data_IF_289606897537
#
_entry.id   IF_289606897537
#
_cell.length_a   1.000
_cell.length_b   1.000
_cell.length_c   1.000
_cell.angle_alpha   90.00
_cell.angle_beta   90.00
_cell.angle_gamma   90.00
#
_symmetry.space_group_name_H-M   'P 1'
#
loop_
_entity.id
_entity.type
_entity.pdbx_description
1 polymer ?
#
# COMPACT_ATOMS: atom_id res chain seq x y z
N UNK A 1 31.86 -37.32 48.09
CA UNK A 1 30.56 -36.63 48.24
C UNK A 1 31.48 -35.51 47.90
N UNK A 2 30.44 -34.88 46.51
CA UNK A 2 30.31 -33.96 46.12
C UNK A 2 30.05 -34.06 44.69
N UNK A 3 28.60 -33.73 44.33
CA UNK A 3 27.85 -33.83 43.03
C UNK A 3 27.56 -32.27 43.09
N UNK A 4 28.64 -31.86 41.62
CA UNK A 4 28.51 -30.22 41.61
C UNK A 4 27.79 -29.87 40.85
N UNK A 5 26.19 -30.16 41.00
CA UNK A 5 24.96 -29.72 40.43
C UNK A 5 25.35 -28.32 39.54
N UNK A 6 25.20 -28.35 38.29
CA UNK A 6 25.72 -27.53 37.03
C UNK A 6 23.94 -26.64 37.58
N UNK A 7 23.72 -25.79 38.18
CA UNK A 7 22.62 -25.13 37.76
C UNK A 7 22.48 -24.08 36.88
N UNK A 8 22.37 -25.12 35.46
CA UNK A 8 21.71 -24.00 34.16
C UNK A 8 20.51 -23.20 34.40
N UNK A 9 21.21 -21.71 35.22
CA UNK A 9 20.31 -20.56 35.06
C UNK A 9 20.20 -20.11 33.58
N UNK A 10 18.43 -20.82 33.16
CA UNK A 10 17.66 -20.53 32.02
C UNK A 10 18.10 -18.99 31.98
N UNK A 11 18.54 -18.34 30.93
CA UNK A 11 18.85 -16.88 30.58
C UNK A 11 17.14 -16.34 30.69
N UNK A 12 17.01 -15.11 31.20
CA UNK A 12 15.60 -14.55 30.98
C UNK A 12 15.24 -14.52 29.04
N UNK A 13 13.57 -13.88 29.32
CA UNK A 13 13.11 -13.83 28.05
C UNK A 13 14.33 -12.67 27.56
N UNK A 14 13.98 -11.55 28.70
CA UNK A 14 15.29 -10.52 27.82
C UNK A 14 16.76 -10.35 27.07
N UNK A 15 17.27 -11.51 28.05
CA UNK A 15 18.81 -11.83 27.50
C UNK A 15 18.42 -12.48 26.02
N UNK A 16 17.32 -13.40 25.97
CA UNK A 16 17.52 -14.50 25.02
C UNK A 16 16.87 -13.38 24.03
N UNK A 17 15.87 -12.46 24.04
CA UNK A 17 15.60 -11.52 22.93
C UNK A 17 16.26 -9.98 22.67
N UNK A 18 17.76 -9.93 23.20
CA UNK A 18 18.50 -9.26 23.14
C UNK A 18 19.82 -10.14 23.00
N UNK A 19 20.00 -11.58 22.79
CA UNK A 19 21.09 -12.02 22.68
C UNK A 19 21.66 -11.85 20.89
N UNK A 20 22.99 -12.03 20.66
CA UNK A 20 23.76 -12.18 19.31
C UNK A 20 23.04 -12.70 17.99
N UNK A 21 22.40 -14.12 18.72
CA UNK A 21 21.02 -14.50 17.57
C UNK A 21 19.72 -14.45 17.69
N UNK A 22 19.33 -13.18 18.12
CA UNK A 22 17.94 -13.09 18.92
C UNK A 22 17.04 -12.72 17.55
N UNK A 23 16.29 -13.00 17.44
CA UNK A 23 14.50 -12.84 16.18
C UNK A 23 14.87 -11.49 16.08
N UNK A 24 14.69 -10.30 17.09
CA UNK A 24 14.75 -9.29 17.08
C UNK A 24 15.78 -8.74 16.35
N UNK A 25 16.83 -8.57 16.56
CA UNK A 25 18.42 -8.38 15.47
C UNK A 25 17.62 -9.14 14.01
N UNK A 26 17.09 -9.93 13.78
CA UNK A 26 17.09 -10.72 12.29
C UNK A 26 16.30 -9.63 11.33
N UNK A 27 14.88 -8.46 12.44
CA UNK A 27 14.10 -7.49 11.44
C UNK A 27 15.16 -6.80 10.86
N UNK A 28 14.93 -6.05 9.44
CA UNK A 28 15.31 -4.62 9.51
C UNK A 28 14.87 -3.63 9.91
N UNK A 29 15.83 -3.32 10.81
CA UNK A 29 15.14 -2.03 12.13
C UNK A 29 15.05 -0.57 11.93
N UNK A 30 15.82 -0.64 10.70
CA UNK A 30 15.71 0.74 10.07
C UNK A 30 14.61 1.09 9.23
N UNK A 31 13.91 0.00 8.46
CA UNK A 31 12.98 -0.26 8.10
C UNK A 31 11.58 -0.29 8.86
N UNK A 32 11.48 -0.75 10.15
CA UNK A 32 10.86 -0.92 11.25
C UNK A 32 10.72 0.99 11.60
N UNK A 33 11.63 1.41 11.78
CA UNK A 33 11.84 2.50 12.32
C UNK A 33 11.37 3.83 11.61
N UNK A 34 11.76 3.31 10.29
CA UNK A 34 10.77 4.42 9.36
C UNK A 34 9.33 4.31 9.39
N UNK A 35 9.23 2.96 8.96
CA UNK A 35 7.37 3.10 9.22
C UNK A 35 6.69 3.37 10.53
N UNK A 36 7.17 3.15 11.45
CA UNK A 36 7.06 3.53 13.03
C UNK A 36 6.82 5.18 13.26
N UNK A 37 7.60 5.67 12.44
CA UNK A 37 7.84 7.28 12.24
C UNK A 37 6.87 7.78 11.52
N UNK A 38 6.54 7.44 10.02
CA UNK A 38 5.61 7.36 8.87
C UNK A 38 4.17 7.12 9.74
N UNK A 39 3.78 6.20 10.60
CA UNK A 39 2.76 5.78 10.99
C UNK A 39 2.47 6.94 12.74
N UNK A 40 3.34 7.30 13.55
CA UNK A 40 3.28 8.40 14.20
C UNK A 40 3.02 9.71 13.71
N UNK A 41 3.71 10.53 12.85
CA UNK A 41 3.51 11.15 11.77
C UNK A 41 2.25 10.92 11.19
N UNK A 42 1.45 10.04 10.18
CA UNK A 42 -0.18 9.89 10.04
C UNK A 42 -0.91 10.39 11.19
N UNK A 43 -0.81 9.58 12.12
CA UNK A 43 -1.47 9.58 13.10
C UNK A 43 -1.71 11.50 13.94
N UNK A 44 -0.82 11.60 14.16
CA UNK A 44 -0.85 13.42 14.38
C UNK A 44 -1.55 14.03 13.29
N UNK A 45 -0.80 13.85 11.93
CA UNK A 45 -1.77 14.32 10.93
C UNK A 45 -3.12 14.01 10.78
N UNK A 46 -3.49 12.98 11.15
CA UNK A 46 -5.16 12.46 10.90
C UNK A 46 -5.80 13.34 12.31
N UNK A 47 -5.02 13.25 13.29
CA UNK A 47 -5.68 14.14 14.62
C UNK A 47 -5.88 15.75 14.53
N UNK A 48 -4.78 16.24 13.76
CA UNK A 48 -4.73 17.69 13.11
C UNK A 48 -6.26 17.77 12.51
N UNK A 49 -6.16 17.13 11.63
CA UNK A 49 -7.50 17.06 10.28
C UNK A 49 -8.91 16.72 10.91
N UNK A 50 -8.83 16.08 11.91
CA UNK A 50 -10.39 15.66 12.45
C UNK A 50 -11.02 16.06 13.47
N UNK A 51 -10.55 16.80 14.27
CA UNK A 51 -10.59 17.10 15.33
C UNK A 51 -11.53 18.02 15.79
N UNK A 52 -11.55 18.76 14.98
CA UNK A 52 -12.94 19.90 14.50
C UNK A 52 -14.14 19.94 14.75
N UNK A 53 -14.38 18.59 14.01
CA UNK A 53 -15.45 18.02 13.21
C UNK A 53 -15.99 16.94 13.39
N UNK A 54 -15.02 16.09 13.53
CA UNK A 54 -15.34 14.29 14.44
C UNK A 54 -16.12 14.45 15.31
N UNK A 55 -17.33 13.57 15.33
CA UNK A 55 -18.54 13.64 16.08
C UNK A 55 -17.47 12.49 17.08
N UNK A 56 -17.27 13.05 18.52
CA UNK A 56 -16.56 13.02 19.81
C UNK A 56 -15.34 13.12 19.38
N UNK A 57 -14.45 14.12 19.85
CA UNK A 57 -13.00 14.82 19.20
C UNK A 57 -12.23 14.25 19.30
N UNK A 58 -11.94 12.84 19.37
CA UNK A 58 -11.21 11.63 19.49
C UNK A 58 -11.42 10.76 19.16
N UNK A 59 -12.69 10.82 17.95
CA UNK A 59 -13.20 9.07 17.93
C UNK A 59 -12.69 8.43 16.45
N UNK A 60 -12.15 9.22 15.31
CA UNK A 60 -11.25 9.02 14.12
C UNK A 60 -10.38 8.42 14.98
N UNK A 61 -9.15 9.05 15.93
CA UNK A 61 -8.02 8.57 15.68
C UNK A 61 -7.69 7.78 17.41
N UNK A 62 -8.80 7.32 17.99
CA UNK A 62 -8.88 6.29 18.32
C UNK A 62 -9.25 5.13 17.00
N UNK A 63 -9.71 5.27 16.53
CA UNK A 63 -9.93 3.94 15.22
C UNK A 63 -8.62 3.99 14.62
N UNK A 64 -8.12 4.91 14.06
CA UNK A 64 -6.49 5.19 13.72
C UNK A 64 -5.79 4.20 14.32
N UNK A 65 -5.33 5.02 15.41
CA UNK A 65 -4.74 3.77 16.64
C UNK A 65 -4.84 2.28 16.78
N UNK A 66 -6.34 2.04 17.11
CA UNK A 66 -6.91 0.42 17.02
C UNK A 66 -6.30 -0.19 15.53
N UNK A 67 -6.83 0.57 14.51
CA UNK A 67 -6.01 -0.31 13.34
C UNK A 67 -4.98 -0.43 13.12
N UNK A 68 -3.62 0.85 14.21
CA UNK A 68 -2.53 0.30 13.52
C UNK A 68 -2.17 -0.35 15.12
N UNK A 69 -2.53 -0.60 16.15
CA UNK A 69 -2.02 -1.59 16.59
C UNK A 69 -2.41 -3.03 15.72
N UNK A 70 -3.90 -3.11 15.14
CA UNK A 70 -4.28 -4.45 14.92
C UNK A 70 -3.13 -4.87 13.48
N UNK A 71 -3.02 -3.47 12.85
CA UNK A 71 -2.18 -3.90 12.03
C UNK A 71 -0.83 -4.20 12.47
N UNK A 72 0.33 -3.76 13.41
CA UNK A 72 1.29 -4.31 13.51
C UNK A 72 1.27 -5.82 14.03
N UNK A 73 0.26 -5.77 15.38
CA UNK A 73 -0.21 -7.50 15.31
C UNK A 73 0.07 -8.46 13.84
N UNK A 74 -0.83 -7.43 12.44
CA UNK A 74 -1.11 -8.28 11.77
C UNK A 74 0.11 -8.76 11.13
N UNK A 75 1.50 -7.46 11.29
CA UNK A 75 2.83 -7.56 10.70
C UNK A 75 4.22 -8.61 11.64
N UNK A 76 3.66 -8.76 12.71
CA UNK A 76 4.70 -9.43 13.56
C UNK A 76 4.23 -10.66 13.33
N UNK A 77 2.76 -11.20 12.85
CA UNK A 77 1.97 -12.67 12.59
C UNK A 77 2.62 -12.73 11.50
N UNK A 78 2.58 -12.18 10.08
CA UNK A 78 2.96 -12.68 8.82
C UNK A 78 4.53 -12.74 9.00
N UNK A 79 5.12 -11.85 9.76
CA UNK A 79 6.48 -11.95 9.86
C UNK A 79 7.25 -13.67 10.09
N UNK A 80 6.27 -13.45 11.40
CA UNK A 80 6.50 -15.01 12.15
C UNK A 80 6.75 -16.29 11.00
N UNK A 81 5.72 -16.10 9.58
CA UNK A 81 5.56 -17.60 8.73
C UNK A 81 6.90 -17.54 7.96
N UNK A 82 6.98 -18.77 7.29
CA UNK A 82 8.10 -19.09 6.78
C UNK A 82 7.35 -18.37 5.23
N UNK A 83 8.17 -18.27 4.52
CA UNK A 83 8.46 -18.23 3.24
C UNK A 83 8.10 -19.25 2.20
N UNK A 84 8.54 -20.23 2.40
CA UNK A 84 8.00 -21.63 2.18
C UNK A 84 6.26 -21.87 2.35
N UNK A 85 6.08 -21.88 3.75
CA UNK A 85 4.84 -21.48 3.74
C UNK A 85 4.03 -20.52 3.01
N UNK A 86 4.08 -19.53 3.05
CA UNK A 86 3.57 -17.98 2.48
C UNK A 86 3.24 -18.21 0.93
N UNK A 87 4.27 -19.31 0.51
CA UNK A 87 4.15 -20.03 -1.32
C UNK A 87 3.24 -20.59 -1.40
N UNK A 88 3.44 -21.76 -0.17
CA UNK A 88 2.24 -22.69 -0.08
C UNK A 88 0.35 -21.90 0.03
N UNK A 89 0.65 -20.69 0.64
CA UNK A 89 -0.61 -20.52 1.50
C UNK A 89 -1.09 -19.22 0.35
N UNK A 90 -0.49 -19.18 -0.59
CA UNK A 90 -0.47 -18.17 -1.63
C UNK A 90 -1.81 -18.26 -2.64
N UNK A 91 -2.19 -19.32 -2.92
CA UNK A 91 -3.52 -19.55 -3.48
C UNK A 91 -4.72 -18.95 -2.56
N UNK A 92 -4.34 -19.79 -1.82
CA UNK A 92 -5.55 -19.34 -0.52
C UNK A 92 -5.49 -18.23 -0.41
N UNK A 93 -4.92 -17.49 -0.01
CA UNK A 93 -5.07 -16.23 -0.07
C UNK A 93 -5.30 -15.27 -0.80
N UNK A 94 -4.85 -15.28 -2.22
CA UNK A 94 -5.66 -14.69 -3.49
C UNK A 94 -7.20 -15.59 -3.67
N UNK A 95 -7.52 -16.52 -3.25
CA UNK A 95 -8.82 -16.98 -3.51
C UNK A 95 -9.59 -16.58 -2.68
N UNK A 96 -9.00 -16.16 -1.41
CA UNK A 96 -10.38 -15.83 -0.06
C UNK A 96 -9.99 -14.23 -0.71
N UNK A 97 -9.25 -13.46 -1.07
CA UNK A 97 -9.06 -12.22 -1.87
C UNK A 97 -10.34 -11.88 -2.81
N UNK A 98 -10.58 -12.96 -3.79
CA UNK A 98 -11.13 -13.00 -4.98
C UNK A 98 -12.68 -13.24 -4.53
N UNK A 99 -12.87 -13.60 -3.48
CA UNK A 99 -14.14 -14.25 -2.82
C UNK A 99 -14.48 -12.98 -2.29
N UNK A 100 -13.93 -12.15 -1.21
CA UNK A 100 -13.96 -10.83 -0.97
C UNK A 100 -14.59 -10.19 -1.99
N UNK A 101 -13.48 -9.69 -3.14
CA UNK A 101 -13.85 -8.69 -4.15
C UNK A 101 -15.56 -9.32 -4.95
N UNK A 102 -15.74 -10.60 -4.80
CA UNK A 102 -16.95 -11.12 -5.10
C UNK A 102 -17.91 -10.69 -3.91
N UNK A 103 -17.68 -10.99 -3.12
CA UNK A 103 -19.07 -10.72 -2.23
C UNK A 103 -19.20 -9.30 -1.88
N UNK A 104 -18.30 -8.20 -2.14
CA UNK A 104 -18.88 -6.66 -2.36
C UNK A 104 -19.67 -6.17 -3.42
N UNK A 105 -19.82 -6.97 -4.41
CA UNK A 105 -20.86 -7.04 -5.36
C UNK A 105 -22.07 -6.93 -4.92
N UNK A 106 -22.12 -8.09 -4.13
CA UNK A 106 -23.75 -8.69 -3.41
C UNK A 106 -24.36 -7.14 -2.53
N UNK A 107 -25.13 -7.85 -2.27
CA UNK A 107 -26.17 -6.45 -0.88
C UNK A 107 -25.63 -6.28 -0.19
N UNK A 108 -24.30 -7.26 0.34
CA UNK A 108 -23.77 -7.00 1.50
C UNK A 108 -22.74 -5.95 1.62
N UNK A 109 -22.13 -5.23 0.27
CA UNK A 109 -21.16 -4.56 0.30
C UNK A 109 -22.56 -2.75 0.38
N UNK A 110 -21.44 -1.85 0.63
CA UNK A 110 -21.90 -0.62 0.96
C UNK A 110 -20.92 0.44 0.02
N UNK A 111 -22.37 1.56 -0.24
CA UNK A 111 -21.47 2.47 -1.00
C UNK A 111 -20.52 3.66 0.14
N UNK A 112 -19.39 3.91 -0.07
CA UNK A 112 -18.65 4.65 0.66
C UNK A 112 -17.67 6.03 -0.59
N UNK A 113 -18.38 7.52 -0.42
CA UNK A 113 -17.82 8.38 -1.16
C UNK A 113 -17.84 7.96 -2.70
N UNK A 114 -19.38 7.48 -3.08
CA UNK A 114 -19.08 6.82 -4.34
C UNK A 114 -18.70 5.73 -4.92
N UNK A 115 -17.98 4.99 -3.84
CA UNK A 115 -17.57 3.37 -4.49
C UNK A 115 -18.23 2.67 -3.86
N UNK A 116 -18.68 1.57 -4.27
CA UNK A 116 -19.35 0.40 -4.04
C UNK A 116 -18.38 -0.93 -3.52
N UNK A 117 -17.29 -0.58 -2.63
CA UNK A 117 -16.29 -1.01 -2.62
C UNK A 117 -16.08 -1.66 -0.88
N UNK A 118 -17.02 -1.38 -0.27
CA UNK A 118 -16.79 -1.98 1.30
C UNK A 118 -18.08 -2.81 1.67
N UNK A 119 -17.34 -3.32 2.74
CA UNK A 119 -17.89 -4.37 3.55
C UNK A 119 -18.21 -3.57 4.98
N UNK A 120 -19.12 -3.07 5.74
CA UNK A 120 -19.72 -3.33 6.64
C UNK A 120 -19.45 -4.58 7.76
N UNK A 121 -18.71 -3.99 8.61
CA UNK A 121 -18.24 -4.66 9.93
C UNK A 121 -19.20 -4.22 11.50
N UNK A 122 -20.06 -5.04 11.98
CA UNK A 122 -20.22 -4.53 13.20
C UNK A 122 -18.93 -3.79 13.86
N UNK A 123 -19.92 -2.88 14.77
CA UNK A 123 -18.99 -1.88 15.65
C UNK A 123 -17.92 -0.82 14.84
N UNK A 124 -18.66 -0.24 13.53
CA UNK A 124 -17.91 0.50 12.69
C UNK A 124 -17.38 0.37 12.23
N UNK A 125 -16.58 -0.80 11.97
CA UNK A 125 -15.54 -0.94 10.96
C UNK A 125 -15.59 -1.36 9.66
N UNK A 126 -14.94 -0.91 8.67
CA UNK A 126 -15.32 -1.23 7.56
C UNK A 126 -14.10 -2.08 6.75
N UNK A 127 -14.57 -3.14 5.89
CA UNK A 127 -13.54 -3.66 5.24
C UNK A 127 -13.83 -3.48 3.80
N UNK A 128 -12.48 -3.29 3.00
CA UNK A 128 -12.38 -3.11 2.04
C UNK A 128 -11.49 -4.03 1.21
N UNK A 129 -11.98 -5.32 -0.06
CA UNK A 129 -11.56 -6.50 0.21
C UNK A 129 -10.23 -6.13 -0.82
N UNK A 130 -10.51 -4.93 -1.72
CA UNK A 130 -9.20 -4.43 -2.69
C UNK A 130 -8.00 -4.10 -2.10
N UNK A 131 -7.56 -3.82 -0.93
CA UNK A 131 -7.19 -3.32 -0.12
C UNK A 131 -6.32 -4.75 0.06
N UNK A 132 -6.57 -6.32 0.16
CA UNK A 132 -6.20 -7.79 0.62
C UNK A 132 -6.16 -8.12 -1.11
N UNK A 133 -6.65 -8.16 -1.95
CA UNK A 133 -6.30 -8.06 -3.28
C UNK A 133 -5.39 -8.19 -3.73
N UNK A 134 -4.61 -6.72 -3.52
CA UNK A 134 -3.22 -6.31 -3.94
C UNK A 134 -2.18 -7.30 -3.12
N UNK A 135 -2.18 -7.69 -1.89
CA UNK A 135 -1.71 -9.09 -1.34
C UNK A 135 -2.01 -10.42 -2.31
N UNK A 136 -3.04 -10.50 -1.94
CA UNK A 136 -3.46 -12.15 -2.46
C UNK A 136 -2.99 -12.30 -4.67
N UNK A 137 -2.93 -11.32 -4.71
CA UNK A 137 -2.55 -10.66 -6.48
C UNK A 137 -0.60 -10.71 -6.37
N UNK A 138 -0.35 -10.03 -5.75
CA UNK A 138 0.76 -10.08 -5.66
C UNK A 138 2.11 -11.44 -5.34
N UNK A 139 0.70 -12.15 -4.37
CA UNK A 139 1.58 -13.50 -3.90
C UNK A 139 1.47 -14.59 -5.11
N UNK A 140 0.35 -14.45 -5.74
CA UNK A 140 0.30 -15.99 -6.70
C UNK A 140 0.72 -15.44 -7.83
N UNK A 141 0.82 -13.83 -7.90
CA UNK A 141 1.54 -14.01 -9.49
C UNK A 141 3.54 -13.91 -8.64
N UNK A 142 3.52 -13.95 -7.65
CA UNK A 142 5.19 -14.14 -7.36
C UNK A 142 5.20 -15.64 -7.69
N UNK A 143 4.60 -16.59 -7.34
CA UNK A 143 4.60 -18.02 -6.70
C UNK A 143 4.02 -18.68 -7.74
N UNK A 144 3.92 -18.15 -8.98
CA UNK A 144 3.84 -18.58 -10.58
C UNK A 144 4.77 -17.87 -11.23
N UNK A 145 5.60 -17.48 -11.49
CA UNK A 145 6.20 -16.65 -11.78
C UNK A 145 7.85 -17.03 -11.60
N UNK A 146 7.82 -17.53 -9.91
CA UNK A 146 8.91 -18.11 -9.55
C UNK A 146 9.66 -19.29 -10.03
N UNK A 147 8.73 -20.09 -10.77
CA UNK A 147 9.36 -21.28 -11.37
C UNK A 147 9.89 -20.92 -12.83
N UNK A 148 11.46 -21.11 -12.94
CA UNK A 148 12.01 -21.63 -14.21
C UNK A 148 11.26 -22.65 -15.14
N UNK A 149 11.38 -22.35 -16.49
CA UNK A 149 11.40 -23.18 -17.34
C UNK A 149 12.29 -24.09 -17.26
N UNK A 150 11.90 -25.66 -18.09
CA UNK A 150 13.15 -26.60 -18.54
C UNK A 150 14.10 -25.88 -19.01
N UNK A 151 15.50 -25.96 -19.19
CA UNK A 151 16.43 -25.31 -19.36
C UNK A 151 16.62 -23.63 -20.15
N UNK A 152 15.93 -22.84 -19.05
CA UNK A 152 16.17 -21.54 -19.24
C UNK A 152 15.61 -20.61 -17.53
N UNK A 153 16.49 -19.87 -17.65
CA UNK A 153 16.05 -18.79 -16.35
C UNK A 153 14.50 -18.22 -16.36
N UNK A 154 13.74 -18.46 -17.37
CA UNK A 154 12.59 -17.48 -17.15
C UNK A 154 11.49 -18.04 -17.04
N UNK A 155 10.67 -17.67 -16.53
CA UNK A 155 9.22 -18.58 -16.73
C UNK A 155 8.28 -19.30 -17.70
N UNK A 156 7.95 -20.22 -17.45
CA UNK A 156 7.31 -21.10 -18.02
C UNK A 156 6.01 -19.75 -18.92
N UNK A 157 5.62 -19.86 -20.55
CA UNK A 157 4.92 -19.21 -20.69
C UNK A 157 3.05 -19.50 -20.29
N UNK A 158 3.22 -20.30 -19.83
CA UNK A 158 1.91 -21.26 -19.13
C UNK A 158 2.02 -20.45 -17.70
N UNK A 159 2.30 -20.61 -17.10
CA UNK A 159 2.85 -19.62 -15.63
C UNK A 159 2.37 -17.93 -16.13
N UNK A 160 3.02 -17.35 -17.39
CA UNK A 160 2.63 -15.85 -17.76
C UNK A 160 1.60 -15.77 -17.72
N UNK A 161 0.66 -16.39 -18.47
CA UNK A 161 -0.63 -16.23 -19.43
C UNK A 161 -1.53 -16.74 -17.49
N UNK A 162 -1.27 -17.64 -16.85
CA UNK A 162 -2.31 -17.82 -15.62
C UNK A 162 -1.85 -16.34 -14.83
N UNK A 163 -0.80 -15.97 -14.45
CA UNK A 163 -0.46 -14.47 -13.67
C UNK A 163 -1.55 -13.56 -14.73
N UNK A 164 -1.39 -13.41 -15.88
CA UNK A 164 -2.27 -12.56 -16.60
C UNK A 164 -3.46 -12.53 -16.29
N UNK A 165 -4.27 -14.03 -16.24
CA UNK A 165 -5.45 -14.08 -16.06
C UNK A 165 -6.10 -13.94 -14.76
N UNK A 166 -5.30 -14.08 -13.55
CA UNK A 166 -5.68 -13.62 -12.28
C UNK A 166 -5.37 -12.43 -12.04
N UNK A 167 -4.19 -11.37 -12.66
CA UNK A 167 -4.47 -10.06 -12.83
C UNK A 167 -5.83 -10.01 -13.37
N UNK A 168 -6.58 -10.04 -14.60
CA UNK A 168 -7.49 -9.97 -15.32
C UNK A 168 -8.51 -9.57 -14.44
N UNK A 169 -9.14 -11.16 -14.13
CA UNK A 169 -9.94 -11.65 -13.20
C UNK A 169 -10.15 -10.55 -11.83
N UNK A 170 -8.52 -10.00 -11.16
CA UNK A 170 -8.77 -9.33 -10.36
C UNK A 170 -9.07 -7.65 -10.24
N UNK A 171 -8.47 -7.39 -11.73
CA UNK A 171 -8.81 -6.09 -11.99
C UNK A 171 -10.46 -6.11 -12.49
N UNK A 172 -11.03 -6.90 -13.31
CA UNK A 172 -12.15 -6.75 -13.43
C UNK A 172 -12.92 -6.62 -12.72
N UNK A 173 -12.75 -7.36 -11.68
CA UNK A 173 -13.94 -7.17 -10.39
C UNK A 173 -13.61 -6.05 -9.48
N UNK A 174 -12.73 -5.18 -9.42
CA UNK A 174 -12.23 -4.50 -8.98
C UNK A 174 -13.46 -3.14 -9.62
N UNK A 175 -12.91 -3.43 -11.21
CA UNK A 175 -13.64 -2.40 -11.99
C UNK A 175 -15.21 -2.14 -12.02
N UNK A 176 -15.73 -3.20 -11.62
CA UNK A 176 -17.35 -3.86 -11.13
C UNK A 176 -17.28 -2.62 -9.77
N UNK A 177 -16.79 -2.22 -9.25
CA UNK A 177 -16.85 -1.93 -7.97
C UNK A 177 -16.54 -0.16 -8.37
N UNK A 178 -16.67 0.51 -9.30
CA UNK A 178 -16.07 2.17 -9.50
C UNK A 178 -14.59 2.30 -9.35
N UNK A 179 -13.31 1.37 -8.92
CA UNK A 179 -12.72 1.37 -8.45
C UNK A 179 -10.86 1.79 -9.39
N UNK A 180 -10.97 2.94 -9.79
CA UNK A 180 -10.26 2.95 -11.37
C UNK A 180 -8.35 3.50 -10.11
N UNK A 181 -8.46 3.92 -8.89
CA UNK A 181 -6.97 3.70 -8.05
C UNK A 181 -6.43 2.05 -7.79
N UNK A 182 -7.36 1.42 -7.06
CA UNK A 182 -6.90 0.11 -7.31
C UNK A 182 -6.49 -0.24 -8.13
N UNK A 183 -7.38 -0.66 -8.88
CA UNK A 183 -7.28 -1.15 -10.32
C UNK A 183 -5.32 -0.67 -10.96
N UNK A 184 -5.54 0.21 -11.08
CA UNK A 184 -3.95 0.79 -11.18
C UNK A 184 -2.92 0.30 -10.53
N UNK A 185 -2.68 0.23 -8.89
CA UNK A 185 -2.03 -0.25 -8.37
C UNK A 185 -2.08 -1.81 -9.13
N UNK A 186 -3.14 -2.48 -9.11
CA UNK A 186 -3.13 -4.01 -9.56
C UNK A 186 -2.35 -4.19 -10.33
N UNK A 187 -2.52 -3.57 -11.45
CA UNK A 187 -2.03 -3.30 -12.72
C UNK A 187 -0.42 -3.45 -12.63
N UNK A 188 0.35 -2.56 -11.88
CA UNK A 188 1.55 -1.83 -11.11
C UNK A 188 1.86 -3.29 -11.15
N UNK A 189 1.37 -3.55 -10.11
CA UNK A 189 1.97 -4.84 -9.37
C UNK A 189 2.15 -6.21 -10.22
N UNK A 190 1.13 -6.10 -11.02
CA UNK A 190 1.40 -6.74 -12.17
C UNK A 190 2.28 -6.97 -13.44
N UNK A 191 2.37 -5.72 -13.92
CA UNK A 191 3.79 -5.61 -14.49
C UNK A 191 5.53 -5.17 -13.51
N UNK A 192 5.32 -4.88 -12.46
CA UNK A 192 6.46 -5.13 -11.25
C UNK A 192 6.56 -6.64 -11.58
N UNK A 193 6.14 -7.65 -11.08
CA UNK A 193 6.08 -8.80 -10.49
C UNK A 193 6.32 -9.87 -12.46
N UNK A 194 6.32 -9.25 -13.40
CA UNK A 194 6.53 -9.58 -15.00
C UNK A 194 7.78 -9.37 -14.82
N UNK A 195 8.33 -7.74 -15.08
CA UNK A 195 9.45 -7.01 -15.36
C UNK A 195 10.64 -7.80 -14.15
N UNK A 196 9.95 -8.00 -13.25
CA UNK A 196 11.21 -8.60 -12.49
C UNK A 196 11.22 -9.69 -12.48
N UNK A 197 10.52 -11.11 -12.83
CA UNK A 197 10.78 -12.45 -13.40
C UNK A 197 11.32 -12.24 -14.19
N UNK A 198 11.52 -11.29 -14.94
CA UNK A 198 12.48 -11.71 -16.49
C UNK A 198 11.74 -12.12 -17.73
N UNK A 199 10.47 -12.18 -17.73
CA UNK A 199 9.55 -12.72 -18.83
C UNK A 199 10.28 -12.25 -20.39
N UNK A 200 10.29 -13.13 -20.96
CA UNK A 200 10.32 -12.52 -22.15
C UNK A 200 9.81 -11.46 -23.12
N UNK A 201 10.81 -10.67 -23.70
CA UNK A 201 10.38 -9.14 -23.51
C UNK A 201 9.03 -9.35 -25.24
N UNK A 202 8.53 -10.16 -25.42
CA UNK A 202 7.41 -10.10 -26.47
C UNK A 202 5.83 -10.16 -25.76
N UNK A 203 6.46 -10.34 -24.17
CA UNK A 203 4.88 -10.36 -23.54
C UNK A 203 5.16 -8.75 -23.13
N UNK A 204 5.91 -7.99 -22.50
CA UNK A 204 6.12 -7.03 -22.30
C UNK A 204 5.60 -6.20 -23.49
N UNK A 205 6.17 -5.96 -24.95
CA UNK A 205 5.65 -5.60 -25.86
C UNK A 205 4.18 -5.74 -26.13
N UNK A 206 3.82 -6.94 -26.04
CA UNK A 206 2.00 -7.26 -26.11
C UNK A 206 1.63 -6.59 -24.97
N UNK A 207 2.07 -6.72 -23.86
CA UNK A 207 0.82 -5.85 -22.86
C UNK A 207 1.16 -4.49 -23.05
N UNK A 208 2.03 -3.89 -23.84
CA UNK A 208 1.88 -2.50 -23.74
C UNK A 208 1.32 -2.43 -25.07
N UNK A 209 1.47 -2.72 -25.73
CA UNK A 209 0.41 -3.04 -27.34
C UNK A 209 -1.00 -2.91 -27.21
N UNK A 210 -1.44 -3.77 -26.12
CA UNK A 210 -3.29 -3.85 -25.55
C UNK A 210 -3.21 -3.02 -24.64
N UNK A 211 -2.21 -2.66 -23.71
CA UNK A 211 -2.90 -0.95 -22.87
C UNK A 211 -2.75 0.03 -23.87
N UNK A 212 -1.98 0.28 -24.70
CA UNK A 212 -2.46 1.64 -25.91
C UNK A 212 -3.42 1.24 -26.82
N UNK A 213 -3.76 -0.18 -27.23
CA UNK A 213 -4.89 -0.03 -28.01
C UNK A 213 -6.22 0.14 -27.08
N UNK A 214 -6.26 -0.02 -25.79
CA UNK A 214 -7.09 -0.19 -24.99
C UNK A 214 -7.56 1.05 -24.32
N UNK A 215 -6.31 2.14 -24.60
CA UNK A 215 -6.58 3.57 -23.96
C UNK A 215 -6.80 4.38 -25.16
N UNK A 216 -6.70 4.29 -26.19
CA UNK A 216 -7.15 4.23 -27.47
C UNK A 216 -8.57 3.73 -28.16
N UNK A 217 -9.05 2.74 -27.38
CA UNK A 217 -10.22 2.53 -27.53
C UNK A 217 -11.28 3.34 -26.65
N UNK A 218 -11.01 3.14 -25.55
CA UNK A 218 -11.75 4.15 -24.64
C UNK A 218 -11.73 5.78 -24.91
N UNK A 219 -11.02 6.32 -25.34
CA UNK A 219 -11.27 7.49 -25.95
C UNK A 219 -11.97 7.56 -27.39
N UNK A 220 -11.67 6.76 -27.85
CA UNK A 220 -12.15 6.47 -29.71
C UNK A 220 -14.03 6.19 -29.32
N UNK A 221 -13.90 5.49 -28.62
CA UNK A 221 -15.19 4.89 -28.89
C UNK A 221 -16.28 5.46 -27.62
N UNK A 222 -15.29 6.83 -26.65
CA UNK A 222 -16.19 7.52 -26.20
C UNK A 222 -16.90 6.66 -24.49
N UNK A 223 -15.80 5.52 -24.44
CA UNK A 223 -16.37 4.88 -23.03
C UNK A 223 -16.19 5.37 -22.08
N UNK A 224 -15.56 5.88 -21.45
CA UNK A 224 -15.36 6.63 -20.38
C UNK A 224 -16.59 7.32 -19.71
N UNK A 225 -16.44 7.35 -18.06
CA UNK A 225 -17.85 7.79 -17.34
C UNK A 225 -17.92 9.18 -17.16
N UNK A 226 -18.62 9.95 -17.05
CA UNK A 226 -18.64 11.90 -16.77
C UNK A 226 -17.73 11.84 -15.86
N UNK A 227 -17.68 10.77 -14.44
CA UNK A 227 -16.57 10.70 -13.67
C UNK A 227 -15.32 10.92 -14.20
N UNK A 228 -14.94 9.81 -14.93
CA UNK A 228 -14.01 9.64 -15.30
C UNK A 228 -13.03 10.90 -16.23
N UNK A 229 -13.76 10.95 -17.20
CA UNK A 229 -13.70 12.33 -17.49
C UNK A 229 -13.33 13.16 -16.93
N UNK A 230 -14.33 13.87 -16.17
CA UNK A 230 -13.97 14.90 -15.07
C UNK A 230 -12.54 14.96 -14.49
N UNK A 231 -12.39 13.78 -14.04
CA UNK A 231 -10.68 13.70 -13.62
C UNK A 231 -9.63 14.09 -13.79
N UNK A 232 -9.98 13.81 -15.57
CA UNK A 232 -8.86 14.08 -16.70
C UNK A 232 -9.05 15.33 -17.07
N UNK A 233 -10.16 16.26 -17.03
CA UNK A 233 -10.37 17.19 -17.44
C UNK A 233 -9.76 18.41 -16.24
N UNK A 234 -10.26 18.20 -15.14
CA UNK A 234 -9.77 18.61 -13.96
C UNK A 234 -8.38 18.60 -13.83
N UNK A 235 -8.03 17.90 -13.86
CA UNK A 235 -6.23 17.87 -14.00
C UNK A 235 -5.70 18.72 -15.15
N UNK A 236 -6.19 18.46 -16.44
CA UNK A 236 -5.20 19.36 -17.54
C UNK A 236 -5.87 21.09 -17.47
N UNK A 237 -7.24 21.08 -16.97
CA UNK A 237 -7.51 22.72 -16.27
C UNK A 237 -8.48 22.58 -15.24
N UNK A 238 -8.00 23.00 -13.87
CA UNK A 238 -8.59 22.91 -12.87
C UNK A 238 -9.59 23.66 -12.93
N UNK A 239 -9.92 24.95 -13.60
CA UNK A 239 -11.08 25.67 -13.84
C UNK A 239 -11.92 25.58 -14.64
N UNK A 240 -12.09 24.37 -15.05
CA UNK A 240 -13.20 24.25 -15.92
C UNK A 240 -14.20 23.20 -14.80
N UNK A 241 -13.60 22.51 -13.49
CA UNK A 241 -14.89 21.93 -12.43
C UNK A 241 -14.38 22.56 -11.00
N UNK A 242 -15.05 24.11 -10.96
CA UNK A 242 -14.49 24.97 -9.63
C UNK A 242 -14.90 24.30 -8.58
N UNK A 243 -15.61 23.46 -8.88
CA UNK A 243 -16.56 23.01 -7.46
C UNK A 243 -16.19 21.33 -7.19
N UNK A 244 -15.92 20.40 -7.95
CA UNK A 244 -15.90 18.97 -8.08
C UNK A 244 -14.53 18.82 -7.91
N UNK A 245 -13.66 17.78 -8.99
CA UNK A 245 -12.31 17.47 -8.75
C UNK A 245 -11.01 18.61 -8.98
N UNK A 246 -11.57 19.72 -9.84
CA UNK A 246 -10.47 21.09 -9.75
C UNK A 246 -10.32 21.93 -8.37
N UNK A 247 -11.15 22.18 -8.14
CA UNK A 247 -11.40 22.48 -6.81
C UNK A 247 -10.06 21.91 -5.23
N UNK A 248 -10.64 20.24 -5.53
CA UNK A 248 -9.73 19.56 -4.59
C UNK A 248 -8.15 19.70 -5.04
N UNK A 249 -8.02 19.85 -5.99
CA UNK A 249 -6.51 19.89 -6.78
C UNK A 249 -6.18 21.54 -6.01
N UNK A 250 -7.16 22.88 -6.61
CA UNK A 250 -6.53 23.90 -6.61
C UNK A 250 -6.26 23.86 -4.78
N UNK A 251 -7.51 23.70 -3.98
CA UNK A 251 -7.04 23.70 -2.72
C UNK A 251 -6.11 22.75 -1.62
N UNK A 252 -5.86 21.70 -2.13
CA UNK A 252 -4.38 21.02 -2.25
C UNK A 252 -3.30 21.79 -2.70
N UNK A 253 -2.87 22.78 -3.80
CA UNK A 253 -2.21 23.67 -3.47
C UNK A 253 -1.84 24.30 -2.87
N UNK A 254 -3.13 25.53 -2.80
CA UNK A 254 -2.82 26.22 -1.71
C UNK A 254 -2.45 26.14 -0.49
N UNK A 255 -3.44 24.67 0.13
CA UNK A 255 -2.85 24.03 1.60
C UNK A 255 -1.51 24.18 1.65
N UNK A 256 -0.82 23.26 0.68
CA UNK A 256 0.60 22.88 0.79
C UNK A 256 1.65 24.50 0.20
N UNK A 257 0.83 25.42 -0.36
CA UNK A 257 2.08 26.72 -0.98
C UNK A 257 2.01 27.33 0.86
N UNK A 258 1.01 27.84 1.31
CA UNK A 258 0.57 28.57 2.53
C UNK A 258 1.21 28.04 3.66
N UNK A 259 2.22 26.71 3.81
CA UNK A 259 2.98 26.14 4.72
C UNK A 259 4.15 26.97 4.57
N UNK A 260 4.95 26.98 3.20
CA UNK A 260 6.21 27.62 3.25
C UNK A 260 7.29 26.73 3.42
N UNK A 261 8.11 27.27 4.07
CA UNK A 261 9.63 26.30 4.21
C UNK A 261 9.43 25.51 6.33
N UNK A 262 8.94 25.65 6.89
CA UNK A 262 8.51 25.80 8.52
C UNK A 262 7.20 24.78 8.48
N UNK A 263 6.40 25.46 8.20
CA UNK A 263 4.77 25.36 8.07
C UNK A 263 4.35 26.59 8.91
N UNK A 264 2.86 26.41 9.26
CA UNK A 264 1.58 27.08 10.11
C UNK A 264 2.27 26.38 11.66
N UNK A 265 2.56 25.44 11.95
CA UNK A 265 2.89 24.55 12.90
C UNK A 265 1.45 23.43 13.13
N UNK A 266 2.02 22.59 14.00
CA UNK A 266 0.78 21.61 14.18
C UNK A 266 -0.53 22.38 14.49
N UNK A 267 -1.46 21.37 14.16
CA UNK A 267 -2.65 22.24 14.70
C UNK A 267 -3.22 23.47 13.34
N UNK A 268 -2.28 24.47 13.47
CA UNK A 268 -2.34 25.34 12.47
C UNK A 268 -2.97 25.71 11.25
N UNK A 269 -3.25 24.41 10.76
CA UNK A 269 -3.67 24.81 8.97
C UNK A 269 -4.98 25.30 9.34
N UNK A 270 -4.91 26.46 8.80
CA UNK A 270 -6.22 27.19 8.67
C UNK A 270 -7.33 26.51 7.35
N UNK A 271 -6.80 25.97 6.18
CA UNK A 271 -6.91 25.39 4.90
C UNK A 271 -7.60 23.90 5.40
N UNK A 272 -7.20 22.94 5.84
CA UNK A 272 -7.38 21.93 6.63
C UNK A 272 -8.64 22.00 7.35
N UNK A 273 -7.92 22.66 8.89
CA UNK A 273 -9.54 23.03 9.90
C UNK A 273 -10.33 23.07 9.14
N UNK A 274 -10.37 23.86 8.37
CA UNK A 274 -11.65 24.59 7.92
C UNK A 274 -12.36 23.64 6.71
N UNK A 275 -11.76 22.49 6.38
CA UNK A 275 -12.06 21.50 5.69
C UNK A 275 -12.54 22.17 3.95
N UNK A 276 -11.44 22.91 3.96
CA UNK A 276 -11.85 23.34 2.06
C UNK A 276 -10.95 22.46 1.17
N UNK A 277 -10.26 21.50 2.27
CA UNK A 277 -9.37 20.44 1.20
C UNK A 277 -10.35 19.35 1.72
N UNK A 278 -11.33 18.57 1.16
CA UNK A 278 -11.99 17.74 0.80
C UNK A 278 -10.99 16.23 1.33
N UNK A 279 -11.87 14.90 1.77
CA UNK A 279 -11.46 13.47 1.60
C UNK A 279 -9.07 14.14 2.41
N UNK A 280 -9.24 15.08 3.13
CA UNK A 280 -8.16 15.40 3.73
C UNK A 280 -7.41 14.42 3.99
N UNK A 281 -7.92 13.66 5.25
CA UNK A 281 -7.52 12.68 6.18
C UNK A 281 -7.29 11.40 5.53
N UNK A 282 -7.59 11.08 4.20
CA UNK A 282 -7.55 9.77 3.59
C UNK A 282 -6.72 10.24 2.54
N UNK A 283 -7.40 10.84 1.82
CA UNK A 283 -6.14 10.53 0.17
C UNK A 283 -5.80 12.17 0.11
N UNK A 284 -6.35 12.72 0.65
CA UNK A 284 -5.46 14.39 0.53
C UNK A 284 -4.53 14.59 1.85
N UNK A 285 -3.91 13.63 2.50
CA UNK A 285 -3.34 13.64 3.82
C UNK A 285 -1.85 14.35 3.54
N UNK A 286 -0.99 14.65 3.03
CA UNK A 286 -0.23 14.88 2.26
C UNK A 286 -0.38 16.58 2.23
N UNK A 287 -1.14 16.99 1.93
CA UNK A 287 -1.30 18.28 2.27
C UNK A 287 -2.03 18.93 3.82
N UNK A 288 -1.82 18.10 4.44
CA UNK A 288 -2.16 18.65 5.60
C UNK A 288 -0.60 18.54 6.66
N UNK A 289 0.23 17.44 6.07
CA UNK A 289 1.67 17.47 5.96
C UNK A 289 2.47 18.77 5.50
N UNK A 290 1.61 19.66 4.12
CA UNK A 290 2.29 20.60 3.71
C UNK A 290 2.24 21.68 4.22
N UNK A 291 1.14 21.70 5.14
CA UNK A 291 0.21 23.23 5.57
C UNK A 291 0.68 23.13 6.83
N UNK A 292 0.98 22.06 7.63
CA UNK A 292 1.08 22.51 8.83
C UNK A 292 2.74 22.02 9.54
N UNK A 293 3.40 21.34 8.45
CA UNK A 293 5.00 21.17 8.42
C UNK A 293 5.82 21.90 7.80
N UNK A 294 5.13 22.31 6.65
CA UNK A 294 5.51 23.49 5.29
C UNK A 294 6.66 21.94 4.60
N UNK A 295 7.06 22.72 3.90
CA UNK A 295 8.59 22.02 2.97
C UNK A 295 9.28 20.74 3.67
N UNK A 296 9.99 21.42 5.04
CA UNK A 296 10.74 20.41 6.16
C UNK A 296 9.82 19.05 6.48
N UNK A 297 8.38 19.24 6.94
CA UNK A 297 7.68 17.98 7.12
C UNK A 297 7.55 17.13 5.81
N UNK A 298 6.69 18.02 4.92
CA UNK A 298 6.78 17.44 3.44
C UNK A 298 7.90 16.11 3.04
N UNK A 299 9.19 16.84 3.01
CA UNK A 299 10.18 16.35 3.09
C UNK A 299 10.81 14.93 3.87
N UNK A 300 10.30 15.31 5.32
CA UNK A 300 10.51 13.94 6.14
C UNK A 300 10.24 13.14 5.58
N UNK A 301 8.23 13.18 5.63
CA UNK A 301 7.67 11.91 4.93
C UNK A 301 8.31 11.23 3.75
N UNK A 302 8.86 12.07 2.48
CA UNK A 302 9.02 11.79 1.52
C UNK A 302 10.35 11.07 1.61
N UNK A 303 11.47 11.22 2.95
CA UNK A 303 12.45 10.91 3.08
C UNK A 303 12.36 9.34 3.96
N UNK A 304 11.24 9.79 4.95
CA UNK A 304 11.26 8.30 5.45
C UNK A 304 10.37 7.12 4.77
N UNK A 305 9.66 7.54 3.52
CA UNK A 305 9.25 6.51 2.67
C UNK A 305 9.89 5.79 1.74
N UNK A 306 11.05 6.84 0.89
CA UNK A 306 11.87 6.55 0.65
C UNK A 306 12.98 5.55 1.75
N UNK A 307 13.25 5.86 2.50
CA UNK A 307 13.60 4.55 3.56
C UNK A 307 13.11 3.13 3.19
N UNK A 308 11.94 3.37 3.56
CA UNK A 308 11.38 2.07 3.28
C UNK A 308 11.36 1.31 1.91
N UNK A 309 11.25 2.34 1.18
CA UNK A 309 11.85 1.71 -0.35
C UNK A 309 12.51 0.96 -0.53
N UNK A 310 14.08 1.64 -0.01
CA UNK A 310 15.73 0.99 -0.57
C UNK A 310 15.70 0.28 0.40
N UNK A 311 15.25 0.05 1.53
CA UNK A 311 14.75 -1.28 2.85
C UNK A 311 14.81 -1.81 1.89
N UNK A 312 13.28 -1.84 1.30
CA UNK A 312 12.60 -3.13 0.91
C UNK A 312 13.16 -3.94 -0.60
N UNK A 313 14.00 -2.38 -1.08
CA UNK A 313 14.50 -3.27 -2.31
C UNK A 313 15.71 -3.77 -2.28
N UNK A 314 16.92 -3.82 -0.78
CA UNK A 314 17.58 -4.03 -0.33
C UNK A 314 17.69 -5.87 -0.12
N UNK A 315 16.42 -5.68 0.32
CA UNK A 315 15.83 -7.49 0.77
C UNK A 315 15.23 -7.48 -0.30
N UNK A 316 14.62 -7.12 -1.62
CA UNK A 316 14.68 -7.69 -2.45
C UNK A 316 15.91 -8.23 -3.36
N UNK A 317 16.96 -7.74 -3.41
CA UNK A 317 18.15 -8.16 -4.00
C UNK A 317 19.22 -8.80 -3.23
N UNK A 318 18.81 -8.89 -1.77
CA UNK A 318 19.46 -9.71 -0.87
C UNK A 318 18.80 -11.16 -0.63
N UNK A 319 17.75 -11.39 -1.48
CA UNK A 319 17.34 -12.75 -1.32
C UNK A 319 17.97 -13.57 -2.29
N UNK A 320 17.61 -14.98 -1.84
CA UNK A 320 18.32 -15.96 -2.85
C UNK A 320 17.31 -16.59 -3.72
N UNK A 321 16.06 -16.68 -2.88
CA UNK A 321 15.12 -17.25 -3.29
C UNK A 321 14.42 -16.37 -4.53
N UNK A 322 13.68 -17.02 -5.35
CA UNK A 322 13.13 -16.28 -6.56
C UNK A 322 11.39 -15.76 -6.10
N UNK A 323 10.87 -16.71 -5.26
CA UNK A 323 9.84 -16.38 -4.83
C UNK A 323 9.66 -14.97 -4.23
N UNK A 324 10.68 -14.83 -2.84
CA UNK A 324 10.48 -14.19 -1.88
C UNK A 324 11.10 -12.25 -2.54
N UNK A 325 12.08 -12.70 -3.63
CA UNK A 325 13.06 -11.44 -4.61
C UNK A 325 11.80 -11.24 -4.96
N UNK A 326 10.61 -12.00 -5.79
CA UNK A 326 9.35 -11.34 -6.39
C UNK A 326 8.20 -10.76 -6.17
N UNK A 327 8.09 -10.91 -4.51
CA UNK A 327 7.41 -10.62 -3.67
C UNK A 327 7.57 -9.25 -3.22
N UNK A 328 9.24 -9.45 -2.55
CA UNK A 328 9.25 -8.02 -2.18
C UNK A 328 9.79 -6.87 -3.18
N UNK A 329 10.32 -7.39 -4.26
CA UNK A 329 10.46 -6.10 -5.40
C UNK A 329 8.99 -5.45 -5.90
N UNK A 330 8.26 -6.27 -6.14
CA UNK A 330 6.73 -5.92 -6.37
C UNK A 330 6.05 -5.28 -5.46
N UNK A 331 6.08 -5.88 -4.02
CA UNK A 331 5.97 -4.49 -3.06
C UNK A 331 6.74 -3.21 -2.69
N UNK A 332 8.01 -3.46 -3.52
CA UNK A 332 8.49 -2.12 -4.00
C UNK A 332 7.77 -1.07 -5.07
N UNK A 333 7.65 -2.20 -6.29
CA UNK A 333 6.40 -1.35 -7.33
C UNK A 333 4.89 -0.70 -6.90
N UNK A 334 4.46 -1.47 -5.78
CA UNK A 334 2.92 -1.38 -5.16
C UNK A 334 3.15 0.00 -4.74
N UNK A 335 4.30 -0.17 -3.23
CA UNK A 335 4.16 1.17 -2.71
C UNK A 335 5.20 2.38 -3.05
N UNK A 336 6.01 2.57 -4.06
CA UNK A 336 6.21 3.23 -4.62
C UNK A 336 5.23 4.18 -5.88
N UNK A 337 4.58 3.43 -6.38
CA UNK A 337 3.55 4.16 -7.39
C UNK A 337 2.90 4.46 -6.26
N UNK A 338 1.99 3.78 -5.08
CA UNK A 338 0.89 4.49 -4.50
C UNK A 338 1.44 5.69 -3.73
N UNK A 339 2.28 5.80 -3.33
CA UNK A 339 3.29 6.48 -2.72
C UNK A 339 3.65 8.06 -3.69
N UNK A 340 3.81 7.77 -5.08
CA UNK A 340 3.84 8.90 -5.81
C UNK A 340 2.51 9.37 -6.51
N UNK A 341 1.89 8.32 -6.56
CA UNK A 341 0.35 8.51 -7.26
C UNK A 341 -0.09 10.05 -6.03
N UNK A 342 -0.44 9.56 -5.00
CA UNK A 342 -1.00 10.20 -3.83
C UNK A 342 -0.07 11.62 -3.33
N UNK A 343 1.12 11.46 -3.49
CA UNK A 343 1.81 12.74 -3.31
C UNK A 343 1.63 13.42 -4.46
N UNK A 344 1.72 12.87 -5.55
CA UNK A 344 1.90 13.90 -6.84
C UNK A 344 0.12 14.17 -7.43
N UNK A 345 -0.96 13.62 -7.28
CA UNK A 345 -2.11 14.53 -6.88
C UNK A 345 -2.55 15.31 -6.26
N UNK A 346 -1.58 15.09 -4.61
CA UNK A 346 -2.02 16.42 -3.92
C UNK A 346 -0.85 17.64 -4.29
N UNK A 347 -0.03 17.38 -4.91
CA UNK A 347 0.79 18.71 -5.78
C UNK A 347 0.68 18.99 -7.37
N UNK A 348 -0.19 18.34 -7.76
CA UNK A 348 -0.73 18.40 -9.12
C UNK A 348 -0.26 17.97 -10.36
N UNK A 349 0.75 17.40 -10.07
CA UNK A 349 1.53 16.66 -11.10
C UNK A 349 0.82 15.20 -11.75
N UNK A 350 -0.23 14.98 -11.35
CA UNK A 350 -0.88 13.34 -11.62
C UNK A 350 -2.52 13.61 -11.14
N UNK A 351 -4.00 13.14 -12.14
CA UNK A 351 -4.75 13.08 -11.78
C UNK A 351 -5.41 12.85 -10.13
N UNK A 352 -6.48 13.06 -9.89
CA UNK A 352 -6.72 12.60 -8.56
C UNK A 352 -7.34 10.95 -9.02
N UNK A 353 -7.13 10.12 -8.16
CA UNK A 353 -7.45 8.63 -8.13
C UNK A 353 -7.75 8.57 -7.17
N UNK A 354 -7.95 8.60 -5.81
CA UNK A 354 -8.19 7.82 -4.70
C UNK A 354 -7.35 6.84 -3.79
N UNK A 355 -6.50 7.14 -3.80
CA UNK A 355 -5.33 6.20 -3.42
C UNK A 355 -5.01 6.63 -2.22
N UNK A 356 -4.99 6.18 -1.10
CA UNK A 356 -4.19 6.56 0.02
C UNK A 356 -2.40 6.63 0.08
N UNK A 357 -1.42 7.72 1.14
CA UNK A 357 -0.48 7.47 1.04
C UNK A 357 -0.15 6.47 2.40
N UNK A 358 0.92 5.35 2.07
CA UNK A 358 1.31 4.38 3.22
C UNK A 358 1.47 5.20 4.08
N UNK A 359 1.42 3.97 5.09
CA UNK A 359 1.08 4.22 6.36
C UNK A 359 1.38 5.81 7.38
N UNK A 360 0.18 6.57 6.79
CA UNK A 360 -0.34 7.54 7.15
C UNK A 360 -1.40 8.54 6.93
N UNK A 361 -2.04 8.10 6.13
CA UNK A 361 -3.65 8.16 5.40
C UNK A 361 -4.50 7.29 6.26
N UNK A 362 -5.25 8.01 6.71
CA UNK A 362 -6.25 7.22 7.51
C UNK A 362 -7.34 6.10 6.59
N UNK A 363 -6.83 4.92 6.98
CA UNK A 363 -7.71 3.89 6.16
C UNK A 363 -7.33 2.36 7.06
N UNK A 364 -8.44 1.98 7.82
CA UNK A 364 -8.17 0.50 8.55
C UNK A 364 -7.52 -0.06 7.50
N UNK A 365 -8.43 -0.72 6.48
CA UNK A 365 -7.89 -1.98 5.72
C UNK A 365 -6.54 -1.48 4.84
N UNK A 366 -6.32 -0.47 4.25
CA UNK A 366 -4.75 -0.09 3.82
C UNK A 366 -3.98 0.11 4.24
N UNK A 367 -4.18 0.32 5.81
CA UNK A 367 -3.20 -0.01 7.48
C UNK A 367 -3.25 -1.19 7.22
N UNK A 368 -3.87 -1.99 7.41
CA UNK A 368 -3.54 -3.56 7.39
C UNK A 368 -2.74 -4.21 6.17
N UNK A 369 -2.88 -3.97 4.93
CA UNK A 369 -2.54 -4.52 3.66
C UNK A 369 -1.21 -4.03 3.85
N UNK A 370 -0.70 -2.95 3.97
CA UNK A 370 0.79 -1.76 3.98
C UNK A 370 1.28 -2.67 5.17
N UNK A 371 0.90 -2.84 6.60
CA UNK A 371 1.90 -3.77 7.32
C UNK A 371 1.79 -4.98 7.08
N UNK A 372 1.01 -5.71 6.84
CA UNK A 372 1.19 -7.34 6.12
C UNK A 372 2.35 -7.20 4.78
N UNK A 373 2.35 -6.28 3.98
CA UNK A 373 3.25 -5.81 3.29
C UNK A 373 4.86 -6.04 3.82
N UNK A 374 4.75 -4.97 5.30
CA UNK A 374 5.70 -4.99 5.76
C UNK A 374 6.32 -6.10 6.35
N UNK A 375 5.32 -6.98 6.72
CA UNK A 375 5.57 -8.18 7.75
C UNK A 375 6.21 -9.24 6.65
N UNK A 376 5.52 -9.42 5.22
CA UNK A 376 6.19 -10.21 4.43
C UNK A 376 7.57 -10.15 3.88
N UNK A 377 8.26 -8.81 3.58
CA UNK A 377 9.54 -7.93 3.92
C UNK A 377 10.21 -8.48 4.84
N UNK A 378 9.75 -8.58 6.08
CA UNK A 378 10.69 -8.92 7.39
C UNK A 378 10.74 -10.63 7.61
N UNK A 379 9.58 -11.12 6.75
CA UNK A 379 9.75 -12.83 7.02
C UNK A 379 10.82 -12.97 5.85
N UNK A 380 10.82 -12.34 4.82
CA UNK A 380 11.93 -12.98 3.80
C UNK A 380 13.61 -12.53 4.61
N UNK A 381 13.16 -10.91 5.39
CA UNK A 381 14.86 -10.86 5.46
C UNK A 381 15.08 -11.55 6.46
N UNK A 382 14.22 -11.99 7.60
CA UNK A 382 15.36 -12.85 8.88
C UNK A 382 15.32 -14.34 8.43
N UNK A 383 15.05 -14.70 7.56
CA UNK A 383 15.34 -16.25 7.27
C UNK A 383 16.18 -16.50 6.39
N UNK A 384 17.19 -15.13 5.96
CA UNK A 384 18.24 -15.41 5.03
C UNK A 384 19.64 -15.64 5.95
N UNK A 385 19.75 -15.65 7.24
CA UNK A 385 20.90 -15.71 8.34
C UNK A 385 20.55 -16.86 8.61
N UNK A 386 20.15 -18.34 8.39
CA UNK A 386 19.74 -19.28 9.05
C UNK A 386 21.11 -20.76 8.56
N UNK A 387 21.66 -19.97 7.62
CA UNK A 387 22.52 -20.88 6.60
C UNK A 387 24.23 -19.87 6.65
N UNK A 388 24.26 -18.90 7.51
CA UNK A 388 25.55 -18.33 7.64
C UNK A 388 25.47 -18.53 9.09
#
# INVERSE_FOLDING_TARGET
MIDRAVTLRRPSLVRRAMGTDSIVRRFDGLMLVAVLGLSVLGTLLVWSSTRTWAPGATGLVKKHLLNQVIGVILCMVVASVDHRAMRAYAPLVFLVSLAGLGLVITPLGATINGSHSWILLGGGFAVQPSEFAKVGLLLIIAMLLAQPAEGSDRPRNLDVVLALVAACVTMGLVMLQPDLGTALVLAVITAGGLVISGVRKRWIILLATVAGAGIFAVFHFQMLEPYQIARFTAFLDPSVDPRGVGYNSTQSLIAIGSGQLLGKGLLGGGQTTGRFVPEQHTDFIFTVAGEEFGFVGSLAVVVLLGVVLLRALKIARECEDRFGTLVAGTIVCWLAFQAFVNIGMTIGIMPITGLPLPFVSYGGTSTFANLIAVGLLQAIRVRRRVFD
#
